data_IF_227910660065
#
_entry.id   IF_227910660065
#
_cell.length_a   1.000
_cell.length_b   1.000
_cell.length_c   1.000
_cell.angle_alpha   90.00
_cell.angle_beta   90.00
_cell.angle_gamma   90.00
#
_symmetry.space_group_name_H-M   'P 1'
#
loop_
_entity.id
_entity.type
_entity.pdbx_description
1 polymer ?
#
# COMPACT_ATOMS: atom_id res chain seq x y z
N UNK A 1 40.51 -43.07 -8.13
CA UNK A 1 39.37 -42.53 -8.38
C UNK A 1 39.25 -41.48 -7.27
N UNK A 2 38.65 -40.20 -7.75
CA UNK A 2 38.64 -39.11 -7.54
C UNK A 2 37.18 -39.20 -6.59
N UNK A 3 36.89 -38.96 -5.16
CA UNK A 3 35.85 -39.26 -4.38
C UNK A 3 35.01 -37.38 -4.68
N UNK A 4 33.87 -37.38 -5.55
CA UNK A 4 33.11 -36.34 -5.77
C UNK A 4 32.24 -36.06 -4.53
N UNK A 5 33.07 -35.39 -3.12
CA UNK A 5 32.06 -34.85 -2.45
C UNK A 5 31.04 -33.53 -2.74
N UNK A 6 29.93 -34.41 -2.59
CA UNK A 6 28.98 -32.92 -2.51
C UNK A 6 29.02 -32.76 -1.32
N UNK A 7 29.14 -31.43 -1.29
CA UNK A 7 29.19 -30.96 0.29
C UNK A 7 27.79 -30.23 0.21
N UNK A 8 26.36 -31.00 1.13
CA UNK A 8 25.14 -30.52 0.89
C UNK A 8 25.26 -29.59 2.20
N UNK A 9 24.78 -28.07 1.62
CA UNK A 9 24.53 -26.82 2.83
C UNK A 9 24.03 -27.60 3.91
N UNK A 10 24.69 -26.93 4.62
CA UNK A 10 23.82 -27.58 5.83
C UNK A 10 22.48 -26.76 6.02
N UNK A 11 20.94 -26.97 7.04
CA UNK A 11 20.17 -26.36 7.14
C UNK A 11 20.56 -24.81 7.36
N UNK A 12 21.31 -24.59 8.53
CA UNK A 12 21.61 -23.01 8.62
C UNK A 12 22.11 -22.90 7.25
N UNK A 13 22.93 -23.04 6.87
CA UNK A 13 23.42 -22.18 5.48
C UNK A 13 22.13 -21.82 4.47
N UNK A 14 21.04 -23.02 4.41
CA UNK A 14 20.01 -22.57 3.60
C UNK A 14 18.82 -21.64 4.59
N UNK A 15 18.97 -21.52 5.85
CA UNK A 15 17.88 -20.98 6.63
C UNK A 15 18.49 -19.04 5.83
N UNK A 16 19.59 -19.22 6.40
CA UNK A 16 20.60 -17.93 6.15
C UNK A 16 20.00 -17.35 4.73
N UNK A 17 20.51 -18.22 3.87
CA UNK A 17 20.35 -17.68 2.25
C UNK A 17 18.91 -17.07 2.07
N UNK A 18 17.91 -17.98 2.70
CA UNK A 18 16.47 -17.48 2.58
C UNK A 18 15.90 -16.39 3.13
N UNK A 19 16.84 -16.27 4.28
CA UNK A 19 17.00 -15.35 5.22
C UNK A 19 17.40 -14.16 4.50
N UNK A 20 18.23 -13.92 3.64
CA UNK A 20 19.10 -13.08 3.00
C UNK A 20 18.16 -12.62 1.96
N UNK A 21 17.81 -14.02 1.29
CA UNK A 21 17.17 -13.69 -0.08
C UNK A 21 15.29 -12.57 0.03
N UNK A 22 15.52 -13.07 1.69
CA UNK A 22 13.43 -12.28 1.61
C UNK A 22 13.81 -11.10 2.04
N UNK A 23 15.41 -10.47 2.98
CA UNK A 23 15.36 -9.16 3.18
C UNK A 23 16.23 -8.06 1.80
N UNK A 24 16.32 -8.91 1.14
CA UNK A 24 16.82 -8.74 -0.47
C UNK A 24 15.93 -8.20 -1.15
N UNK A 25 14.67 -8.92 -0.86
CA UNK A 25 13.29 -8.86 -1.86
C UNK A 25 12.35 -7.53 -1.29
N UNK A 26 12.87 -7.50 0.32
CA UNK A 26 12.26 -6.44 0.99
C UNK A 26 13.00 -5.13 0.27
N UNK A 27 14.20 -4.71 0.36
CA UNK A 27 15.01 -3.87 0.29
C UNK A 27 14.90 -3.10 -1.13
N UNK A 28 14.87 -4.38 -2.00
CA UNK A 28 14.51 -3.87 -3.43
C UNK A 28 13.09 -3.60 -3.38
N UNK A 29 11.85 -3.78 -2.92
CA UNK A 29 10.42 -3.06 -2.84
C UNK A 29 10.82 -1.65 -2.18
N UNK A 30 11.70 -1.67 -1.17
CA UNK A 30 11.45 0.04 -0.21
C UNK A 30 12.33 0.43 -1.23
N UNK A 31 13.16 0.34 -2.26
CA UNK A 31 13.94 1.27 -3.06
C UNK A 31 13.12 2.02 -4.30
N UNK A 32 11.90 1.02 -4.91
CA UNK A 32 11.32 1.07 -5.40
C UNK A 32 10.01 2.15 -5.02
N UNK A 33 9.85 1.98 -3.69
CA UNK A 33 8.39 3.01 -3.04
C UNK A 33 8.54 4.26 -3.27
N UNK A 34 10.01 4.97 -4.05
CA UNK A 34 9.81 6.43 -4.14
C UNK A 34 9.05 6.45 -5.63
N UNK A 35 8.83 5.45 -6.47
CA UNK A 35 7.87 5.89 -7.53
C UNK A 35 6.63 5.22 -7.62
N UNK A 36 6.56 4.21 -6.43
CA UNK A 36 4.86 4.18 -6.80
C UNK A 36 3.81 4.88 -6.07
N UNK A 37 3.61 5.63 -7.20
CA UNK A 37 1.67 6.01 -7.01
C UNK A 37 0.96 5.09 -6.31
N UNK A 38 -0.39 6.22 -5.60
CA UNK A 38 -1.04 5.49 -4.86
C UNK A 38 -1.88 4.69 -5.32
N UNK A 39 -1.97 4.33 -6.87
CA UNK A 39 -2.27 3.44 -7.60
C UNK A 39 -2.17 1.78 -7.95
N UNK A 40 -0.61 2.38 -7.38
CA UNK A 40 0.19 0.77 -7.52
C UNK A 40 0.65 0.22 -6.22
N UNK A 41 -0.02 0.75 -5.24
CA UNK A 41 -0.19 0.18 -3.91
C UNK A 41 -1.36 -0.78 -3.76
N UNK A 42 -2.30 -0.14 -4.74
CA UNK A 42 -3.27 -1.30 -4.43
C UNK A 42 -3.40 -2.28 -4.75
N UNK A 43 -3.24 -3.02 -6.03
CA UNK A 43 -2.92 -4.38 -5.94
C UNK A 43 -1.70 -5.47 -4.98
N UNK A 44 -1.50 -4.68 -3.84
CA UNK A 44 -0.30 -5.22 -3.25
C UNK A 44 -1.06 -5.50 -1.72
N UNK A 45 -2.27 -4.39 -1.59
CA UNK A 45 -3.06 -4.93 -0.70
C UNK A 45 -4.01 -6.30 -0.94
N UNK A 46 -3.70 -7.17 0.07
CA UNK A 46 -4.18 -8.23 0.02
C UNK A 46 -5.18 -8.29 1.24
N UNK A 47 -5.76 -7.35 1.74
CA UNK A 47 -7.01 -7.25 2.43
C UNK A 47 -8.01 -5.50 1.90
N UNK A 48 -7.96 -5.26 0.83
CA UNK A 48 -8.94 -4.25 0.31
C UNK A 48 -10.41 -4.33 0.65
N UNK A 49 -10.86 -5.74 1.51
CA UNK A 49 -12.15 -6.19 1.67
C UNK A 49 -13.06 -5.21 2.92
N UNK A 50 -12.19 -4.43 3.45
CA UNK A 50 -12.52 -3.33 4.54
C UNK A 50 -12.34 -2.06 3.63
N UNK A 51 -11.82 -1.75 2.53
CA UNK A 51 -11.69 -0.49 1.97
C UNK A 51 -13.50 -0.29 1.32
N UNK A 52 -13.97 1.16 1.32
CA UNK A 52 -15.09 1.20 0.69
C UNK A 52 -15.11 2.34 -0.23
N UNK A 53 -15.90 2.45 -1.46
CA UNK A 53 -15.76 3.59 -2.58
C UNK A 53 -16.48 4.59 -1.79
N UNK A 54 -16.21 5.65 -1.63
CA UNK A 54 -17.02 6.73 -1.22
C UNK A 54 -16.60 8.10 -2.40
N UNK A 55 -17.58 7.99 -3.31
CA UNK A 55 -17.85 9.17 -4.04
C UNK A 55 -16.62 8.95 -4.77
N UNK A 56 -15.76 7.99 -5.65
CA UNK A 56 -15.34 6.83 -6.68
C UNK A 56 -13.88 7.71 -5.14
N UNK A 57 -13.38 7.72 -4.15
CA UNK A 57 -12.46 7.79 -3.18
C UNK A 57 -12.56 6.29 -2.99
N UNK A 58 -10.83 6.30 -2.72
CA UNK A 58 -11.03 4.77 -2.23
C UNK A 58 -10.45 5.44 -0.48
N UNK A 59 -11.63 4.83 0.38
CA UNK A 59 -11.84 5.03 1.91
C UNK A 59 -11.09 3.67 2.47
N UNK A 60 -10.24 3.55 3.62
CA UNK A 60 -9.71 2.79 4.52
C UNK A 60 -9.53 2.98 5.71
N UNK A 61 -9.93 1.78 6.84
CA UNK A 61 -9.30 2.70 7.97
C UNK A 61 -7.92 1.65 8.46
N UNK A 62 -6.56 2.45 8.73
CA UNK A 62 -5.39 2.15 8.97
C UNK A 62 -5.75 1.07 10.61
N UNK A 63 -6.08 0.03 10.85
CA UNK A 63 -6.81 -0.26 12.03
C UNK A 63 -5.24 -0.77 12.53
N UNK A 64 -4.17 -1.21 12.49
CA UNK A 64 -3.01 -2.03 12.96
C UNK A 64 -1.92 -0.78 13.57
N UNK A 65 -1.93 0.67 12.71
CA UNK A 65 -0.70 1.62 13.07
C UNK A 65 -1.58 2.65 13.79
N UNK A 66 -2.26 3.40 13.21
CA UNK A 66 -2.69 4.51 13.49
C UNK A 66 -3.84 4.73 13.58
N UNK A 67 -4.85 3.85 13.32
CA UNK A 67 -6.25 4.11 13.51
C UNK A 67 -6.97 5.36 13.36
N UNK A 68 -6.52 5.61 11.96
CA UNK A 68 -6.82 6.76 11.09
C UNK A 68 -7.61 5.92 10.29
N UNK A 69 -8.40 6.70 9.99
CA UNK A 69 -8.93 6.93 8.22
C UNK A 69 -8.77 7.58 7.15
N UNK A 70 -8.42 7.21 6.45
CA UNK A 70 -7.45 7.74 4.77
C UNK A 70 -8.33 7.15 3.87
N UNK A 71 -8.29 8.55 3.38
CA UNK A 71 -8.93 8.30 1.95
C UNK A 71 -8.05 8.67 0.74
N UNK A 72 -7.93 8.23 -0.51
CA UNK A 72 -7.23 8.41 -1.92
C UNK A 72 -8.11 8.76 -3.12
N UNK A 73 -7.65 9.59 -3.74
CA UNK A 73 -8.13 9.56 -4.89
C UNK A 73 -7.41 9.94 -5.87
N UNK A 74 -7.90 9.12 -6.89
CA UNK A 74 -7.45 8.53 -8.22
C UNK A 74 -7.08 9.69 -9.20
N UNK A 75 -8.01 10.62 -8.86
CA UNK A 75 -8.27 11.60 -10.24
C UNK A 75 -7.00 12.91 -9.93
N UNK A 76 -7.04 12.79 -8.35
CA UNK A 76 -5.86 14.30 -8.61
C UNK A 76 -4.40 13.50 -7.94
N UNK A 77 -4.48 12.44 -7.96
CA UNK A 77 -3.37 11.46 -6.88
C UNK A 77 -3.35 12.25 -5.37
N UNK A 78 -4.33 12.44 -4.72
CA UNK A 78 -4.66 13.12 -3.51
C UNK A 78 -4.67 12.23 -2.55
N UNK A 79 -3.96 12.05 -1.14
CA UNK A 79 -4.30 11.46 0.12
C UNK A 79 -4.73 12.22 0.95
N UNK A 80 -5.72 11.98 1.74
CA UNK A 80 -6.56 12.93 2.88
C UNK A 80 -6.78 11.98 4.40
N UNK A 81 -5.98 12.27 5.60
CA UNK A 81 -6.07 11.46 6.48
C UNK A 81 -7.00 12.21 7.63
N UNK A 82 -7.47 11.25 8.48
CA UNK A 82 -8.32 11.88 9.62
C UNK A 82 -8.64 11.12 10.58
N UNK A 83 -8.40 11.33 11.76
CA UNK A 83 -9.44 10.16 12.74
C UNK A 83 -10.98 10.14 13.12
N UNK A 84 -11.41 11.32 11.94
CA UNK A 84 -13.17 10.81 12.54
C UNK A 84 -13.31 10.50 11.10
N UNK A 85 -14.39 9.47 10.52
CA UNK A 85 -14.26 9.02 9.25
C UNK A 85 -15.75 10.31 8.92
N UNK A 86 -16.35 10.64 9.44
CA UNK A 86 -16.89 11.74 9.22
C UNK A 86 -16.82 12.99 8.91
N UNK A 87 -15.89 13.71 9.42
CA UNK A 87 -15.03 14.87 9.25
C UNK A 87 -14.05 14.01 7.69
N UNK A 88 -13.74 13.54 7.48
CA UNK A 88 -13.19 12.73 6.36
C UNK A 88 -14.10 13.09 5.00
N UNK A 89 -15.52 12.25 5.43
CA UNK A 89 -16.30 12.52 4.24
C UNK A 89 -16.98 13.81 4.01
N UNK A 90 -16.99 14.35 4.92
CA UNK A 90 -17.39 15.82 4.55
C UNK A 90 -16.39 16.86 3.81
N UNK A 91 -15.21 16.78 4.18
CA UNK A 91 -14.01 16.80 3.06
C UNK A 91 -14.39 16.24 1.86
N UNK A 92 -14.52 15.54 1.92
CA UNK A 92 -14.31 14.38 0.26
C UNK A 92 -15.61 15.27 -0.66
N UNK A 93 -16.47 15.88 0.46
CA UNK A 93 -18.03 16.03 -0.15
C UNK A 93 -17.88 17.79 -0.47
N UNK A 94 -17.13 18.38 -0.16
CA UNK A 94 -16.55 19.53 0.37
C UNK A 94 -15.71 20.08 -1.66
N UNK A 95 -14.80 18.63 -1.56
CA UNK A 95 -13.58 18.32 -2.73
C UNK A 95 -14.67 18.38 -4.54
N UNK A 96 -15.41 17.31 -3.82
CA UNK A 96 -16.42 16.72 -5.21
C UNK A 96 -17.19 17.65 -5.94
N UNK A 97 -18.06 18.02 -4.54
CA UNK A 97 -18.72 19.68 -4.95
C UNK A 97 -18.22 20.52 -5.69
N UNK A 98 -17.22 21.25 -5.41
CA UNK A 98 -16.53 22.21 -6.09
C UNK A 98 -16.31 21.56 -7.53
N UNK A 99 -15.53 20.46 -7.30
CA UNK A 99 -15.30 20.04 -8.68
C UNK A 99 -16.55 19.60 -9.98
N UNK A 100 -18.01 19.76 -9.63
CA UNK A 100 -18.69 19.44 -9.99
C UNK A 100 -19.11 20.70 -10.31
N UNK A 101 -18.88 22.11 -9.77
CA UNK A 101 -19.39 23.03 -9.84
C UNK A 101 -19.04 23.75 -10.44
N UNK A 102 -17.20 23.16 -10.74
CA UNK A 102 -16.44 23.85 -12.13
C UNK A 102 -16.71 22.94 -13.72
N UNK A 103 -17.06 21.89 -13.47
CA UNK A 103 -17.48 20.80 -14.69
C UNK A 103 -19.14 21.82 -15.47
N UNK A 104 -19.65 22.45 -14.78
CA UNK A 104 -21.29 22.60 -15.09
C UNK A 104 -20.89 24.38 -15.64
N UNK A 105 -20.05 24.89 -15.54
CA UNK A 105 -19.50 26.31 -15.76
C UNK A 105 -18.91 26.43 -16.89
#
# INVERSE_FOLDING_TARGET
MNQGKTDKASQTELNDLETLLTSLGLYLVIQETEYFTGDDWLPLCNDIDSGEIYRNWFLWQDTEVTQEWEAYDHVTNQRIIDSNLTLLTAKIDEIENQRNLQVNN
#
